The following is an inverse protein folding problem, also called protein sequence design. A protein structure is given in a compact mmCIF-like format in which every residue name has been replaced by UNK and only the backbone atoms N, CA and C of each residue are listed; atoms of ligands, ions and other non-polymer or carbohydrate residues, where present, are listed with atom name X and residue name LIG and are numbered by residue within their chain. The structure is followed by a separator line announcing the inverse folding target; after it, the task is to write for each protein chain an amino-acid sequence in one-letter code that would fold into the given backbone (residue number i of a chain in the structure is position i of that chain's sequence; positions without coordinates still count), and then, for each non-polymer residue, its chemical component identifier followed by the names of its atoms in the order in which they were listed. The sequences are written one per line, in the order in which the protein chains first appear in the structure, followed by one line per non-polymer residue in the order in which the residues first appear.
data_IF_520155574607
#
_entry.id   IF_520155574607
#
_cell.length_a   1.000
_cell.length_b   1.000
_cell.length_c   1.000
_cell.angle_alpha   90.00
_cell.angle_beta   90.00
_cell.angle_gamma   90.00
#
_symmetry.space_group_name_H-M   'P 1'
#
loop_
_entity.id
_entity.type
_entity.pdbx_description
1 polymer ?
#
# COMPACT_ATOMS: atom_id res chain seq x y z
N UNK A 1 14.58 -13.92 -15.67
CA UNK A 1 15.86 -13.40 -15.31
C UNK A 1 15.67 -12.37 -14.93
N UNK A 2 15.91 -12.05 -13.38
CA UNK A 2 15.67 -10.75 -12.70
C UNK A 2 15.15 -10.80 -11.74
N UNK A 3 14.53 -11.80 -11.70
CA UNK A 3 13.58 -12.35 -10.22
C UNK A 3 13.78 -13.60 -9.12
N UNK A 4 14.27 -12.94 -7.82
CA UNK A 4 15.15 -13.83 -6.87
C UNK A 4 14.00 -13.61 -5.37
N UNK A 5 13.67 -15.19 -5.16
CA UNK A 5 12.85 -15.44 -3.83
C UNK A 5 13.40 -14.80 -2.81
N UNK A 6 12.58 -13.88 -2.13
CA UNK A 6 13.32 -13.33 -0.88
C UNK A 6 12.14 -13.07 0.02
N UNK A 7 12.83 -13.22 1.39
CA UNK A 7 11.56 -13.19 2.42
C UNK A 7 11.36 -11.44 2.72
N UNK A 8 10.04 -11.28 2.69
CA UNK A 8 10.06 -9.72 3.21
C UNK A 8 9.01 -9.96 4.03
N UNK A 9 9.38 -8.33 4.89
CA UNK A 9 7.98 -8.50 6.29
C UNK A 9 6.74 -8.01 5.58
N UNK A 10 5.72 -9.14 6.15
CA UNK A 10 4.22 -9.13 5.73
C UNK A 10 3.51 -7.90 6.80
N UNK A 11 3.22 -7.09 6.47
CA UNK A 11 2.99 -6.14 7.95
C UNK A 11 1.41 -5.71 7.75
N UNK A 12 0.56 -5.46 8.49
CA UNK A 12 -1.11 -4.96 8.82
C UNK A 12 -0.90 -3.84 9.33
N UNK A 13 -0.95 -2.69 9.26
CA UNK A 13 -0.74 -1.62 9.94
C UNK A 13 -2.52 -1.24 10.09
N UNK A 14 -2.43 -0.72 11.41
CA UNK A 14 -3.44 0.17 11.92
C UNK A 14 -3.90 2.27 11.22
N UNK A 15 -4.76 2.52 10.71
CA UNK A 15 -4.58 3.72 10.22
C UNK A 15 -5.80 4.24 11.12
N UNK A 16 -6.51 5.38 11.77
CA UNK A 16 -7.38 5.28 12.97
C UNK A 16 -8.16 6.03 11.95
N UNK A 17 -9.14 5.98 12.08
CA UNK A 17 -10.36 6.64 11.34
C UNK A 17 -10.11 8.37 12.05
N UNK A 18 -10.57 9.23 11.26
CA UNK A 18 -10.55 10.56 11.66
C UNK A 18 -11.91 11.38 11.20
N UNK A 19 -12.58 10.89 10.22
CA UNK A 19 -13.67 11.36 9.95
C UNK A 19 -14.68 10.18 9.18
N UNK A 20 -15.76 10.30 8.87
CA UNK A 20 -16.98 9.64 8.89
C UNK A 20 -17.59 8.52 10.16
N UNK A 21 -18.55 7.65 9.64
CA UNK A 21 -19.07 7.40 11.10
C UNK A 21 -18.15 6.53 12.19
N UNK A 22 -17.22 6.16 12.00
CA UNK A 22 -16.34 5.73 12.64
C UNK A 22 -15.18 6.31 13.69
N UNK A 23 -15.42 7.43 13.14
CA UNK A 23 -14.01 9.10 13.63
C UNK A 23 -13.88 8.29 15.18
N UNK A 24 -12.66 7.86 15.28
CA UNK A 24 -12.02 7.75 16.86
C UNK A 24 -12.43 6.50 17.36
N UNK A 25 -13.30 5.65 17.04
CA UNK A 25 -13.89 4.82 17.05
C UNK A 25 -12.99 3.22 16.58
N UNK A 26 -12.85 3.10 15.16
CA UNK A 26 -12.03 2.18 14.47
C UNK A 26 -10.78 2.61 13.73
N UNK A 27 -9.98 1.65 13.62
CA UNK A 27 -8.78 1.80 12.41
C UNK A 27 -9.02 0.97 11.52
N UNK A 28 -8.63 1.75 9.89
CA UNK A 28 -8.50 0.54 8.78
C UNK A 28 -7.59 -0.12 9.05
N UNK A 29 -7.39 -1.06 8.84
CA UNK A 29 -6.47 -2.04 8.45
C UNK A 29 -5.87 -2.13 7.04
N UNK A 30 -4.60 -2.19 6.50
CA UNK A 30 -3.91 -1.34 5.88
C UNK A 30 -3.04 -2.63 5.57
N UNK A 31 -2.99 -3.94 4.25
CA UNK A 31 -1.86 -4.39 4.22
C UNK A 31 -0.25 -4.11 3.71
N UNK A 32 0.84 -4.47 3.46
CA UNK A 32 1.92 -4.44 2.68
C UNK A 32 2.50 -5.13 2.88
N UNK A 33 3.57 -5.16 2.05
CA UNK A 33 4.73 -6.21 1.72
C UNK A 33 5.99 -5.27 1.62
N UNK A 34 6.22 -4.09 1.28
CA UNK A 34 7.04 -2.87 1.34
C UNK A 34 6.68 -1.96 2.27
N UNK A 35 7.05 -2.36 3.78
CA UNK A 35 7.03 -1.36 4.40
C UNK A 35 7.26 0.27 4.80
N UNK A 36 8.63 0.20 4.31
CA UNK A 36 9.41 1.55 3.72
C UNK A 36 8.52 2.62 2.71
N UNK A 37 7.59 1.78 2.23
CA UNK A 37 6.78 3.14 1.16
C UNK A 37 5.74 3.73 2.03
N UNK A 38 5.45 3.11 3.73
CA UNK A 38 4.52 3.84 4.60
C UNK A 38 4.86 4.99 4.77
N UNK A 39 6.27 5.45 4.55
CA UNK A 39 7.11 6.99 4.86
C UNK A 39 6.37 7.81 4.37
N UNK A 40 5.77 7.53 3.24
CA UNK A 40 5.35 8.69 2.42
C UNK A 40 3.75 8.35 1.63
N UNK A 41 3.27 7.60 2.67
CA UNK A 41 1.78 7.18 2.42
C UNK A 41 0.79 8.18 2.07
N UNK A 42 0.11 8.14 1.08
CA UNK A 42 -0.76 9.43 0.47
C UNK A 42 -2.23 9.04 0.67
N UNK A 43 -2.76 7.69 0.55
CA UNK A 43 -3.69 7.48 0.59
C UNK A 43 -4.31 5.85 1.00
N UNK A 44 -5.36 5.40 1.31
CA UNK A 44 -5.85 4.33 1.37
C UNK A 44 -6.88 3.63 0.31
N UNK A 45 -6.50 2.77 -0.80
CA UNK A 45 -7.57 2.12 -1.55
C UNK A 45 -8.90 1.44 -0.83
N UNK A 46 -10.12 1.19 -1.47
CA UNK A 46 -10.82 0.30 -1.35
C UNK A 46 -11.26 0.28 -2.61
N UNK A 47 -11.90 -0.93 -3.06
CA UNK A 47 -13.10 -1.21 -3.62
C UNK A 47 -14.78 -0.94 -3.78
N UNK A 48 -14.69 0.44 -4.62
CA UNK A 48 -16.04 0.38 -4.66
C UNK A 48 -17.54 -0.64 -4.27
N UNK A 49 -17.41 -1.55 -4.86
CA UNK A 49 -18.02 -2.46 -4.75
C UNK A 49 -18.03 -3.58 -3.57
N UNK A 50 -16.75 -3.41 -3.31
CA UNK A 50 -16.45 -4.43 -1.73
C UNK A 50 -17.26 -4.05 -0.33
N UNK A 51 -17.84 -5.14 -0.09
CA UNK A 51 -18.44 -4.74 1.21
C UNK A 51 -17.35 -5.28 3.06
N UNK A 52 -17.40 -3.93 3.61
CA UNK A 52 -16.26 -3.80 4.61
C UNK A 52 -16.66 -4.00 6.02
N UNK A 53 -16.48 -4.72 6.70
CA UNK A 53 -16.97 -4.98 7.96
C UNK A 53 -16.62 -4.34 9.03
N UNK A 54 -17.02 -4.01 10.03
CA UNK A 54 -16.64 -3.47 11.43
C UNK A 54 -16.60 -4.35 12.02
N UNK A 55 -15.71 -5.36 12.61
CA UNK A 55 -14.85 -6.05 13.97
C UNK A 55 -14.40 -6.03 15.37
N UNK A 56 -14.78 -6.72 16.14
CA UNK A 56 -13.90 -6.43 17.61
C UNK A 56 -13.19 -7.31 18.18
N UNK A 57 -12.25 -7.32 18.91
CA UNK A 57 -11.79 -8.40 19.97
C UNK A 57 -12.21 -7.91 21.34
N UNK A 58 -12.95 -6.91 21.47
CA UNK A 58 -13.51 -6.38 22.88
C UNK A 58 -13.29 -5.15 23.18
N UNK A 59 -11.84 -4.99 22.67
CA UNK A 59 -10.90 -3.78 23.01
C UNK A 59 -10.44 -2.93 22.08
N UNK A 60 -11.09 -3.22 20.70
CA UNK A 60 -10.68 -2.49 19.72
C UNK A 60 -11.40 -2.42 18.72
N UNK A 61 -12.17 -1.45 17.43
CA UNK A 61 -12.51 -1.64 16.33
C UNK A 61 -11.42 -2.02 15.13
N UNK A 62 -11.91 -2.56 14.28
CA UNK A 62 -11.04 -2.50 13.15
C UNK A 62 -11.96 -2.90 11.47
N UNK A 63 -11.40 -2.27 11.05
CA UNK A 63 -12.28 -1.99 9.82
C UNK A 63 -11.42 -3.09 8.25
N UNK A 64 -12.02 -3.95 8.18
CA UNK A 64 -11.27 -5.08 6.77
C UNK A 64 -12.91 -5.54 5.70
N UNK A 65 -12.38 -6.11 4.71
CA UNK A 65 -13.29 -6.63 3.91
C UNK A 65 -13.72 -7.64 4.30
N UNK A 66 -15.10 -8.09 4.34
CA UNK A 66 -15.83 -9.28 4.72
C UNK A 66 -15.14 -10.36 4.57
N UNK A 67 -15.24 -10.94 3.20
CA UNK A 67 -14.49 -12.37 2.48
C UNK A 67 -12.73 -12.26 3.18
N UNK A 68 -12.26 -11.33 3.61
CA UNK A 68 -11.18 -11.27 4.24
C UNK A 68 -10.86 -11.13 6.09
N UNK A 69 -11.83 -11.05 6.45
CA UNK A 69 -11.83 -10.73 7.83
C UNK A 69 -11.34 -11.99 9.16
N UNK A 70 -11.58 -13.34 8.21
CA UNK A 70 -10.58 -14.50 9.39
C UNK A 70 -9.18 -14.63 8.56
N UNK A 71 -9.04 -14.44 7.54
CA UNK A 71 -7.50 -14.25 7.52
C UNK A 71 -6.60 -13.23 7.90
N UNK A 72 -7.25 -12.04 7.38
CA UNK A 72 -6.82 -10.76 7.88
C UNK A 72 -6.23 -10.60 9.16
N UNK A 73 -8.00 -11.16 10.37
CA UNK A 73 -7.89 -10.85 11.47
C UNK A 73 -7.22 -12.15 12.50
N UNK A 74 -7.53 -13.20 11.85
CA UNK A 74 -7.52 -14.31 12.91
C UNK A 74 -8.40 -14.68 13.76
N UNK A 75 -8.09 -15.52 15.07
CA UNK A 75 -9.26 -15.58 16.02
C UNK A 75 -9.47 -14.73 16.82
N UNK A 76 -10.90 -14.87 17.21
CA UNK A 76 -11.34 -13.75 18.30
C UNK A 76 -11.58 -12.25 17.91
N UNK A 77 -11.67 -12.34 17.01
CA UNK A 77 -12.21 -10.99 16.06
C UNK A 77 -14.31 -11.24 15.63
N UNK A 78 -14.53 -10.61 16.25
CA UNK A 78 -16.29 -10.89 15.89
C UNK A 78 -16.51 -9.67 14.75
N UNK A 79 -18.03 -9.88 14.11
CA UNK A 79 -18.41 -8.81 13.52
C UNK A 79 -19.23 -8.18 14.79
N UNK A 80 -18.93 -6.42 14.73
CA UNK A 80 -20.23 -5.70 15.17
C UNK A 80 -21.50 -5.59 14.77
N UNK A 81 -21.66 -6.17 13.46
CA UNK A 81 -22.99 -6.18 12.42
C UNK A 81 -23.05 -4.46 12.00
N UNK A 82 -22.13 -3.87 12.14
CA UNK A 82 -22.34 -2.69 10.75
C UNK A 82 -20.95 -3.06 9.93
N UNK A 83 -21.68 -2.29 8.74
CA UNK A 83 -20.84 -2.80 7.44
C UNK A 83 -21.12 -1.70 6.27
N UNK A 84 -19.83 -1.40 5.47
CA UNK A 84 -20.09 -0.23 4.43
C UNK A 84 -19.74 -1.13 3.17
N UNK A 85 -20.23 -0.39 2.05
CA UNK A 85 -19.47 -0.74 0.88
C UNK A 85 -18.09 0.62 1.04
N UNK A 86 -17.29 -0.17 -0.20
CA UNK A 86 -15.86 1.10 -0.16
C UNK A 86 -16.23 2.33 -0.61
N UNK A 87 -17.57 2.20 -1.49
CA UNK A 87 -18.13 3.49 -1.95
C UNK A 87 -18.47 4.66 -0.91
N UNK A 88 -18.69 3.79 0.13
CA UNK A 88 -19.51 4.69 1.23
C UNK A 88 -18.59 5.01 2.48
N UNK A 89 -17.21 4.35 2.43
CA UNK A 89 -16.23 4.81 2.67
C UNK A 89 -15.49 5.95 2.01
N UNK A 90 -15.48 6.40 0.90
CA UNK A 90 -14.72 7.31 -0.11
C UNK A 90 -14.80 8.70 0.82
N UNK A 91 -13.36 9.04 0.74
CA UNK A 91 -13.19 10.15 1.23
C UNK A 91 -12.78 10.05 2.67
N UNK A 92 -13.19 9.12 3.38
CA UNK A 92 -13.33 9.27 4.67
C UNK A 92 -11.37 9.58 5.18
N UNK A 93 -11.40 10.07 6.02
CA UNK A 93 -9.96 10.58 6.16
C UNK A 93 -9.39 9.80 7.84
N UNK A 94 -8.11 9.49 7.87
CA UNK A 94 -7.29 8.87 8.87
C UNK A 94 -5.94 9.44 9.18
N UNK A 95 -5.84 9.32 10.47
CA UNK A 95 -4.54 9.50 10.95
C UNK A 95 -3.46 8.39 10.23
N UNK A 96 -2.19 9.03 9.32
CA UNK A 96 -1.53 8.67 8.64
C UNK A 96 -0.21 8.06 9.60
N UNK A 97 0.37 6.94 9.43
CA UNK A 97 1.23 5.39 9.62
C UNK A 97 2.20 6.89 10.39
N UNK A 98 2.79 7.53 9.29
CA UNK A 98 3.81 8.84 9.64
C UNK A 98 3.30 10.07 9.43
N UNK A 99 4.00 10.74 9.67
CA UNK A 99 4.26 12.60 9.46
C UNK A 99 5.15 13.06 8.93
N UNK A 100 6.39 12.24 8.91
CA UNK A 100 7.60 12.69 8.21
C UNK A 100 7.49 13.50 6.69
N UNK A 101 6.40 13.18 5.72
CA UNK A 101 6.85 13.85 4.95
C UNK A 101 5.32 14.72 4.56
N UNK A 102 5.67 16.05 4.80
CA UNK A 102 4.03 16.66 4.94
C UNK A 102 3.36 16.62 3.55
N UNK A 103 1.73 16.30 3.47
CA UNK A 103 0.98 16.02 2.26
C UNK A 103 -0.14 16.92 2.55
N UNK A 104 -0.58 18.06 1.85
CA UNK A 104 -1.83 18.60 1.84
C UNK A 104 -2.57 18.31 1.04
N UNK A 105 -3.59 17.81 1.11
CA UNK A 105 -5.28 16.78 0.75
C UNK A 105 -4.77 15.36 0.91
N UNK A 106 -4.15 14.78 1.31
CA UNK A 106 -3.69 13.30 1.17
C UNK A 106 -4.57 12.76 2.61
N UNK A 107 -3.91 11.85 2.48
CA UNK A 107 -4.81 10.53 4.03
C UNK A 107 -6.62 10.66 3.57
N UNK A 108 -6.62 10.15 2.78
CA UNK A 108 -8.27 9.62 2.79
C UNK A 108 -8.69 8.50 2.21
N UNK A 109 -9.43 7.85 2.12
CA UNK A 109 -9.97 6.52 1.30
C UNK A 109 -10.40 6.93 0.28
N UNK A 110 -9.90 6.14 -0.90
CA UNK A 110 -10.38 5.92 -2.07
C UNK A 110 -10.58 4.83 -2.94
N UNK A 111 -11.41 4.86 -3.80
CA UNK A 111 -11.90 3.92 -4.67
C UNK A 111 -11.07 3.31 -5.71
N UNK A 112 -10.40 2.28 -5.48
CA UNK A 112 -9.17 1.91 -6.71
C UNK A 112 -9.89 0.68 -6.99
N UNK A 113 -10.10 0.26 -8.50
CA UNK A 113 -10.30 -0.57 -9.47
C UNK A 113 -9.37 -1.63 -9.14
N UNK A 114 -8.07 -1.54 -8.72
CA UNK A 114 -7.18 -2.79 -8.48
C UNK A 114 -7.21 -2.96 -6.83
N UNK A 115 -8.52 -2.93 -6.42
CA UNK A 115 -7.90 -3.60 -5.03
C UNK A 115 -9.02 -4.82 -5.12
N UNK A 116 -8.55 -6.01 -4.93
CA UNK A 116 -9.28 -7.52 -4.78
C UNK A 116 -9.46 -7.90 -3.01
N UNK A 117 -9.96 -8.87 -3.28
CA UNK A 117 -10.48 -9.62 -2.05
C UNK A 117 -9.90 -11.17 -2.08
N UNK A 118 -8.69 -11.01 -3.02
CA UNK A 118 -7.34 -12.33 -2.27
C UNK A 118 -6.64 -12.70 -1.76
N UNK A 119 -5.81 -11.36 -1.35
CA UNK A 119 -5.24 -11.14 -0.30
C UNK A 119 -5.25 -10.37 0.92
N UNK A 120 -4.26 -10.08 1.87
CA UNK A 120 -4.54 -8.73 2.36
C UNK A 120 -5.29 -8.83 3.50
N UNK A 121 -6.10 -7.50 3.28
CA UNK A 121 -7.19 -6.72 4.09
C UNK A 121 -8.85 -6.41 2.98
N UNK A 122 -8.67 -6.52 1.90
CA UNK A 122 -8.66 -5.37 1.01
C UNK A 122 -8.95 -3.95 0.98
N UNK A 123 -8.21 -3.68 1.89
CA UNK A 123 -7.43 -2.20 2.45
C UNK A 123 -5.76 -2.35 1.86
N UNK A 124 -5.32 -1.27 0.53
CA UNK A 124 -4.48 -0.93 0.13
C UNK A 124 -4.12 0.33 0.35
N UNK A 125 -2.80 0.32 1.23
CA UNK A 125 -1.91 1.31 1.27
C UNK A 125 -1.57 2.06 -0.05
N UNK A 126 -1.88 3.16 -0.39
CA UNK A 126 -1.17 3.79 -1.86
C UNK A 126 -0.59 5.10 -1.21
N UNK A 127 0.22 4.82 -2.40
CA UNK A 127 1.75 5.59 -2.48
C UNK A 127 1.91 5.70 -3.77
N UNK A 128 1.31 7.01 -4.54
CA UNK A 128 1.72 6.85 -6.11
C UNK A 128 3.09 7.63 -6.39
N UNK A 129 4.41 7.37 -5.44
CA UNK A 129 5.50 7.18 -5.93
C UNK A 129 6.08 5.82 -6.48
N UNK A 130 5.10 5.05 -5.64
CA UNK A 130 6.34 3.48 -5.82
C UNK A 130 4.97 2.44 -6.52
N UNK A 131 4.11 3.02 -6.99
CA UNK A 131 2.88 1.74 -7.51
C UNK A 131 2.23 2.38 -8.86
N UNK A 132 2.39 1.82 -9.67
CA UNK A 132 1.82 2.66 -10.74
C UNK A 132 -0.03 2.70 -10.92
N UNK A 133 -0.44 1.71 -9.98
CA UNK A 133 -2.15 1.43 -9.82
C UNK A 133 -2.32 2.57 -9.12
N UNK A 134 -1.28 2.77 -7.69
CA UNK A 134 -1.35 3.74 -7.20
C UNK A 134 -0.98 5.35 -7.43
N UNK A 135 0.02 5.23 -8.59
CA UNK A 135 -0.29 6.69 -9.46
C UNK A 135 -1.59 7.15 -9.99
N UNK A 136 -2.30 5.79 -11.03
CA UNK A 136 -3.32 6.40 -11.54
C UNK A 136 -4.19 6.60 -10.38
N UNK A 137 -4.82 5.50 -10.00
CA UNK A 137 -5.96 5.96 -8.41
C UNK A 137 -5.48 7.39 -8.25
N UNK A 138 -4.41 8.29 -7.61
CA UNK A 138 -3.96 8.92 -6.59
C UNK A 138 -4.06 10.06 -7.84
N UNK A 139 -3.79 10.21 -8.97
CA UNK A 139 -3.84 11.39 -9.97
C UNK A 139 -5.38 11.54 -10.36
N UNK A 140 -5.84 10.41 -10.44
CA UNK A 140 -7.38 11.03 -10.75
C UNK A 140 -8.08 11.70 -9.94
N UNK A 141 -7.87 11.09 -8.30
CA UNK A 141 -8.25 12.44 -6.79
C UNK A 141 -7.68 13.41 -6.91
N UNK A 142 -6.71 14.15 -8.02
CA UNK A 142 -6.22 15.05 -7.77
C UNK A 142 -4.81 14.81 -6.34
N UNK A 143 -4.32 14.06 -6.21
CA UNK A 143 -3.76 13.67 -4.61
C UNK A 143 -2.21 14.00 -5.01
N UNK A 144 -1.45 14.27 -4.11
CA UNK A 144 0.20 14.50 -4.06
C UNK A 144 0.89 13.47 -4.74
N UNK A 145 1.99 13.30 -5.40
CA UNK A 145 2.82 12.71 -5.42
C UNK A 145 4.16 13.24 -4.92
N UNK A 146 4.52 12.41 -4.27
CA UNK A 146 5.91 13.13 -3.13
C UNK A 146 6.50 11.37 -3.14
N UNK A 147 7.84 12.00 -3.71
CA UNK A 147 9.04 10.53 -3.17
C UNK A 147 10.11 10.93 -2.63
N UNK A 148 9.76 10.80 -1.21
CA UNK A 148 11.43 10.87 -0.13
C UNK A 148 12.47 10.18 -0.64
N UNK A 149 12.34 9.39 -1.91
CA UNK A 149 14.05 8.24 -2.23
C UNK A 149 14.34 9.20 -3.14
N UNK A 150 16.06 9.14 -3.05
CA UNK A 150 16.82 9.77 -3.80
C UNK A 150 17.21 8.55 -5.14
N UNK A 151 17.61 9.29 -6.16
CA UNK A 151 18.06 7.94 -7.21
C UNK A 151 18.81 7.36 -6.98
N UNK A 152 19.50 7.15 -5.59
CA UNK A 152 20.54 5.94 -5.38
C UNK A 152 19.78 5.08 -4.28
N UNK A 153 18.65 5.39 -4.44
CA UNK A 153 17.64 4.12 -3.56
C UNK A 153 17.78 4.72 -1.85
N UNK A 154 18.18 6.05 -1.72
CA UNK A 154 18.19 6.23 0.07
C UNK A 154 17.26 7.20 0.30
N UNK A 155 16.87 7.45 1.66
CA UNK A 155 15.73 8.68 1.82
C UNK A 155 16.84 9.63 1.72
N UNK A 156 15.85 10.76 1.80
CA UNK A 156 16.21 11.92 1.94
C UNK A 156 16.92 12.78 3.17
N UNK A 157 18.10 12.78 3.18
CA UNK A 157 19.05 13.21 4.70
C UNK A 157 18.09 13.77 6.07
N UNK A 158 16.96 14.35 5.42
CA UNK A 158 16.47 15.35 6.30
C UNK A 158 15.38 14.59 6.65
N UNK A 159 14.58 13.50 6.41
CA UNK A 159 13.67 12.80 7.20
C UNK A 159 13.98 12.47 8.23
N UNK A 160 13.14 12.74 9.26
CA UNK A 160 12.78 12.24 10.41
C UNK A 160 12.83 10.43 10.44
N UNK A 161 13.23 9.70 11.17
CA UNK A 161 13.58 8.21 11.54
C UNK A 161 14.15 7.64 10.39
N UNK A 162 14.07 7.89 9.05
CA UNK A 162 14.84 7.52 7.72
C UNK A 162 16.30 7.78 7.11
N UNK A 163 16.11 8.95 7.47
CA UNK A 163 16.85 9.68 6.45
C UNK A 163 18.12 9.33 6.09
N UNK A 164 18.59 9.21 5.27
CA UNK A 164 19.96 8.72 4.70
C UNK A 164 20.23 6.98 4.29
N UNK A 165 19.21 6.40 5.02
CA UNK A 165 18.90 4.86 5.17
C UNK A 165 18.76 4.04 3.58
N UNK A 166 19.26 3.37 2.91
CA UNK A 166 18.68 2.32 1.85
C UNK A 166 17.45 1.62 1.77
N UNK A 167 16.50 2.03 0.59
CA UNK A 167 14.72 2.05 1.05
C UNK A 167 15.04 0.60 1.74
N UNK A 168 15.46 -0.32 1.23
CA UNK A 168 15.19 -1.63 1.97
C UNK A 168 15.83 -1.99 3.66
N UNK A 169 16.79 -1.12 4.29
CA UNK A 169 17.34 -1.21 5.17
C UNK A 169 16.65 -0.53 6.03
N UNK A 170 15.75 0.60 6.04
CA UNK A 170 14.39 1.13 6.21
C UNK A 170 13.43 0.43 6.72
N UNK A 171 13.16 -0.91 6.36
CA UNK A 171 12.16 -1.73 6.87
C UNK A 171 12.18 -1.71 8.21
N UNK A 172 13.14 -2.55 8.67
CA UNK A 172 13.69 -2.91 10.25
C UNK A 172 13.55 -1.34 11.05
N UNK A 173 13.36 -0.31 10.50
CA UNK A 173 13.44 0.99 11.20
C UNK A 173 12.06 1.30 11.12
N UNK A 174 11.21 1.18 10.12
CA UNK A 174 9.51 1.16 10.42
C UNK A 174 8.52 0.80 10.54
N UNK A 175 9.24 -0.62 11.09
CA UNK A 175 8.54 -2.02 11.26
C UNK A 175 8.39 -1.38 13.13
N UNK A 176 9.80 -1.19 13.63
CA UNK A 176 10.12 -0.97 14.79
C UNK A 176 9.20 -0.06 15.60
N UNK A 177 9.25 1.42 14.95
CA UNK A 177 8.94 2.25 15.27
C UNK A 177 7.09 2.09 15.15
N UNK A 178 6.27 1.39 14.24
CA UNK A 178 4.87 0.84 14.48
C UNK A 178 4.63 -0.05 15.33
N UNK A 179 5.49 -0.95 15.83
CA UNK A 179 5.52 -1.46 16.79
C UNK A 179 5.08 -0.85 18.25
N UNK A 180 6.54 0.42 18.34
CA UNK A 180 6.58 1.18 19.83
C UNK A 180 5.33 1.98 19.89
N UNK A 181 5.00 2.39 18.80
CA UNK A 181 3.68 2.86 18.61
C UNK A 181 2.15 2.57 18.73
N UNK A 182 2.25 1.16 18.71
CA UNK A 182 0.84 0.14 18.56
C UNK A 182 0.29 -0.06 17.18
N UNK A 183 0.41 0.75 16.31
CA UNK A 183 -0.02 0.58 15.24
C UNK A 183 0.30 -0.49 14.20
N UNK A 184 1.19 -1.18 14.53
CA UNK A 184 1.63 -2.21 14.23
C UNK A 184 0.60 -3.91 14.36
N UNK A 185 -0.78 -4.25 13.52
CA UNK A 185 -1.91 -5.15 13.83
C UNK A 185 -0.78 -6.61 13.84
N UNK A 186 -0.09 -6.95 13.16
CA UNK A 186 0.21 -7.92 12.54
C UNK A 186 1.62 -7.61 11.89
N UNK A 187 2.73 -8.55 11.70
CA UNK A 187 3.97 -8.69 11.08
C UNK A 187 4.38 -10.16 10.56
N UNK A 188 4.29 -10.75 10.06
CA UNK A 188 4.65 -12.04 9.31
C UNK A 188 5.43 -12.26 8.23
N UNK A 189 6.81 -13.26 8.04
CA UNK A 189 7.53 -13.53 7.26
C UNK A 189 6.84 -13.52 5.97
N UNK A 190 7.10 -13.35 4.72
CA UNK A 190 6.62 -13.56 3.46
C UNK A 190 6.92 -13.57 2.51
N UNK A 191 7.29 -14.87 2.15
CA UNK A 191 7.91 -15.66 0.84
C UNK A 191 7.35 -15.17 -0.30
N UNK A 192 8.49 -14.77 -1.07
CA UNK A 192 7.77 -14.19 -2.62
C UNK A 192 8.51 -13.51 -3.50
N UNK A 193 8.39 -13.53 -4.31
CA UNK A 193 9.27 -13.38 -6.06
C UNK A 193 9.65 -11.92 -5.57
N UNK A 194 10.29 -11.11 -5.84
CA UNK A 194 10.71 -10.04 -6.13
C UNK A 194 11.36 -9.27 -6.74
N UNK A 195 11.61 -7.96 -7.25
CA UNK A 195 12.15 -7.63 -9.25
C UNK A 195 13.90 -7.41 -8.25
N UNK A 196 14.81 -7.92 -8.80
CA UNK A 196 16.15 -7.59 -8.77
C UNK A 196 17.33 -7.28 -10.16
N UNK A 197 18.10 -6.60 -10.24
CA UNK A 197 18.41 -6.00 -11.61
C UNK A 197 19.19 -6.86 -11.80
N UNK A 198 19.08 -7.30 -12.99
CA UNK A 198 19.55 -8.72 -13.58
C UNK A 198 21.26 -8.91 -14.04
N UNK A 199 22.08 -7.60 -13.68
CA UNK A 199 23.37 -7.44 -13.49
C UNK A 199 23.90 -7.71 -12.59
N UNK A 200 23.32 -6.96 -11.17
CA UNK A 200 24.31 -6.61 -9.83
C UNK A 200 23.54 -7.23 -9.16
N UNK A 201 22.27 -7.80 -9.03
CA UNK A 201 21.45 -8.47 -8.41
C UNK A 201 21.35 -7.55 -6.54
N UNK A 202 20.76 -6.40 -6.76
CA UNK A 202 20.52 -5.16 -6.09
C UNK A 202 18.86 -5.07 -6.39
N UNK A 203 17.90 -5.13 -5.04
CA UNK A 203 16.81 -5.02 -4.83
C UNK A 203 16.05 -4.09 -5.93
N UNK A 204 15.34 -4.15 -7.02
CA UNK A 204 14.80 -3.13 -7.50
C UNK A 204 13.51 -2.34 -7.00
N UNK A 205 13.34 -1.06 -7.14
CA UNK A 205 12.16 -0.35 -6.55
C UNK A 205 11.53 0.30 -7.82
N UNK A 206 10.17 0.43 -7.87
CA UNK A 206 9.41 1.09 -9.07
C UNK A 206 9.44 2.92 -8.21
N UNK A 207 10.24 3.98 -9.40
CA UNK A 207 10.39 4.58 -9.05
C UNK A 207 9.99 6.10 -10.35
N UNK A 208 9.19 6.79 -10.04
CA UNK A 208 8.69 7.81 -10.22
C UNK A 208 10.28 8.45 -11.20
N UNK A 209 10.22 9.15 -12.34
CA UNK A 209 11.35 9.30 -12.99
C UNK A 209 10.97 9.97 -14.48
N UNK A 210 11.38 11.26 -14.85
CA UNK A 210 11.10 11.09 -16.21
C UNK A 210 12.35 10.61 -17.24
N UNK A 211 11.57 9.72 -18.41
CA UNK A 211 11.91 8.56 -19.15
C UNK A 211 11.04 9.01 -20.76
N UNK A 212 12.25 8.46 -21.74
CA UNK A 212 11.57 8.44 -22.50
C UNK A 212 10.99 7.09 -23.02
N UNK A 213 10.05 6.94 -23.84
CA UNK A 213 8.97 5.96 -24.35
C UNK A 213 9.32 5.65 -25.78
N UNK A 214 8.99 4.54 -26.36
CA UNK A 214 8.51 4.29 -27.77
C UNK A 214 7.01 3.87 -27.46
N UNK A 215 6.31 4.14 -28.28
CA UNK A 215 4.42 3.71 -27.87
C UNK A 215 4.61 2.27 -28.91
N UNK A 216 4.98 1.46 -28.44
CA UNK A 216 4.87 0.01 -29.00
C UNK A 216 3.38 -0.41 -29.19
N UNK A 217 2.51 0.17 -27.95
CA UNK A 217 1.15 -0.36 -27.95
C UNK A 217 0.77 0.19 -29.01
N UNK A 218 0.80 1.45 -29.83
CA UNK A 218 0.32 1.86 -30.93
C UNK A 218 0.37 1.00 -32.46
N UNK A 219 1.14 -0.21 -32.42
CA UNK A 219 1.35 -1.30 -33.20
C UNK A 219 1.16 -2.70 -32.74
N UNK A 220 0.61 -2.87 -31.40
CA UNK A 220 0.45 -3.64 -31.23
C UNK A 220 -0.17 -4.98 -31.89
N UNK A 221 -1.46 -4.91 -32.61
CA UNK A 221 -2.17 -5.56 -33.16
C UNK A 221 -1.17 -6.25 -34.31
N UNK A 222 -0.17 -5.54 -34.54
CA UNK A 222 0.36 -5.94 -36.46
C UNK A 222 1.77 -6.73 -35.06
N UNK A 223 2.14 -6.46 -34.18
CA UNK A 223 3.02 -7.37 -33.61
C UNK A 223 2.70 -8.75 -33.56
N UNK A 224 1.43 -8.59 -33.30
CA UNK A 224 0.76 -10.01 -32.94
C UNK A 224 1.03 -11.04 -34.08
N UNK A 225 0.16 -10.03 -35.19
CA UNK A 225 0.13 -10.94 -36.52
C UNK A 225 0.98 -11.07 -36.89
N UNK A 226 2.12 -10.39 -36.96
CA UNK A 226 3.38 -10.74 -37.07
C UNK A 226 4.35 -12.42 -36.41
N UNK A 227 3.87 -11.81 -35.19
CA UNK A 227 4.19 -13.31 -34.62
C UNK A 227 3.46 -14.45 -34.83
N UNK A 228 2.30 -14.89 -35.27
CA UNK A 228 1.41 -15.12 -35.65
C UNK A 228 2.16 -16.15 -37.12
N UNK A 229 2.77 -15.37 -37.72
CA UNK A 229 3.70 -16.08 -38.84
C UNK A 229 4.73 -16.43 -38.69
N UNK A 230 5.71 -16.37 -37.58
CA UNK A 230 6.57 -16.82 -37.02
C UNK A 230 6.47 -18.57 -36.01
N UNK A 231 6.59 -19.60 -36.83
CA UNK A 231 7.19 -21.01 -36.36
C UNK A 231 8.07 -21.44 -35.11
#
# INVERSE_FOLDING_TARGET
QGYETVVDPSVFVRFPLTSGPLAGEASLIAWTTTPWTLISNTAVSAGADITYVVATDGNEKVVVAEALMASALGEGWEKTGESFTGAEMERWSYRPPFQVVPMEGAHIVLNGPHVTTEAGTGLVHTNPAFGEDDYRVCKAYGLPLVNPVRADGTFEDGLDLVGGQFFKDADATVLKDLETRGLLFRHESFEHSYPHCWRCHTALLYYAQPSWYIRTTAVKERLLEENEKTN
#
